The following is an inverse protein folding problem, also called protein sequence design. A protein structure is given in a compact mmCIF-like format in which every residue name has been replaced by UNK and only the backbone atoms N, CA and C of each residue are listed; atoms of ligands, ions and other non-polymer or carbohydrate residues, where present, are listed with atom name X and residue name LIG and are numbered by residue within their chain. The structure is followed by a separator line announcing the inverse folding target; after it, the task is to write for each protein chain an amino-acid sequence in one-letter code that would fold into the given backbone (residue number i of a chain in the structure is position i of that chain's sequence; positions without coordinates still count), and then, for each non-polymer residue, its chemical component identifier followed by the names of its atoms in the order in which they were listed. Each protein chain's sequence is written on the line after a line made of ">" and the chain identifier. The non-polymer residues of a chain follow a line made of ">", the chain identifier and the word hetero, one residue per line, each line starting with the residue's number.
data_IF_094731494879
#
_entry.id   IF_094731494879
#
_cell.length_a   1.000
_cell.length_b   1.000
_cell.length_c   1.000
_cell.angle_alpha   90.00
_cell.angle_beta   90.00
_cell.angle_gamma   90.00
#
_symmetry.space_group_name_H-M   'P 1'
#
loop_
_entity.id
_entity.type
_entity.pdbx_description
1 polymer ?
#
# COMPACT_ATOMS: atom_id res chain seq x y z
N UNK A 1 -8.45 -61.64 8.56
CA UNK A 1 -7.98 -60.90 7.57
C UNK A 1 -8.15 -59.81 7.18
N UNK A 2 -8.32 -58.33 8.08
CA UNK A 2 -7.67 -57.57 8.20
C UNK A 2 -7.79 -56.43 8.95
N UNK A 3 -6.68 -56.38 9.53
CA UNK A 3 -6.30 -55.47 10.85
C UNK A 3 -7.29 -54.29 11.18
N UNK A 4 -7.75 -53.75 11.48
CA UNK A 4 -8.18 -52.02 12.09
C UNK A 4 -6.98 -51.42 12.38
N UNK A 5 -6.45 -50.39 11.78
CA UNK A 5 -5.72 -50.08 12.55
C UNK A 5 -6.09 -48.14 12.14
N UNK A 6 -6.66 -48.11 13.94
CA UNK A 6 -6.11 -46.71 14.22
C UNK A 6 -5.09 -45.99 13.89
N UNK A 7 -5.14 -44.62 12.98
CA UNK A 7 -4.34 -43.59 12.82
C UNK A 7 -4.71 -42.40 13.37
N UNK A 8 -4.50 -42.21 14.63
CA UNK A 8 -3.99 -41.14 15.54
C UNK A 8 -3.36 -40.49 14.86
N UNK A 9 -3.62 -39.46 13.61
CA UNK A 9 -3.33 -37.94 13.29
C UNK A 9 -3.35 -36.59 14.12
N UNK A 10 -2.18 -36.76 14.81
CA UNK A 10 -2.27 -35.18 15.31
C UNK A 10 -2.70 -34.65 14.48
N UNK A 11 -3.64 -33.48 14.65
CA UNK A 11 -3.48 -32.47 14.21
C UNK A 11 -2.69 -31.46 14.36
N UNK A 12 -1.29 -31.64 13.78
CA UNK A 12 0.11 -30.60 14.16
C UNK A 12 -1.28 -29.41 13.76
N UNK A 13 -1.38 -28.21 14.42
CA UNK A 13 -1.96 -26.66 13.98
C UNK A 13 -0.55 -26.32 13.34
N UNK A 14 -0.85 -26.69 11.78
CA UNK A 14 0.30 -25.68 11.47
C UNK A 14 0.32 -24.04 11.47
N UNK A 15 0.55 -23.51 12.41
CA UNK A 15 0.30 -22.36 12.42
C UNK A 15 0.97 -21.30 10.92
N UNK A 16 0.14 -21.82 10.11
CA UNK A 16 -0.04 -21.06 8.46
C UNK A 16 -0.44 -19.29 9.41
N UNK A 17 0.65 -18.65 9.30
CA UNK A 17 1.14 -17.38 9.87
C UNK A 17 -0.89 -16.55 10.00
N UNK A 18 -1.51 -16.94 11.38
CA UNK A 18 -2.59 -15.97 11.56
C UNK A 18 -1.85 -14.60 10.72
N UNK A 19 -2.68 -13.82 10.26
CA UNK A 19 -2.56 -12.73 10.03
C UNK A 19 -2.41 -11.56 11.29
N UNK A 20 -1.15 -11.46 11.44
CA UNK A 20 -0.97 -10.39 12.43
C UNK A 20 -1.79 -9.43 12.96
N UNK A 21 -2.97 -9.51 14.06
CA UNK A 21 -3.64 -8.80 14.72
C UNK A 21 -3.30 -7.76 13.73
N UNK A 22 -4.51 -6.68 12.89
CA UNK A 22 -3.88 -5.60 12.51
C UNK A 22 -3.23 -4.63 13.04
N UNK A 23 -2.25 -4.23 12.94
CA UNK A 23 -1.24 -3.27 14.22
C UNK A 23 -2.33 -2.25 14.81
N UNK A 24 -2.14 -2.73 16.22
CA UNK A 24 -2.95 -1.68 17.13
C UNK A 24 -2.15 -0.92 16.65
N UNK A 25 -2.25 0.55 16.53
CA UNK A 25 -1.50 1.54 16.07
C UNK A 25 0.40 1.75 16.25
N UNK A 26 1.29 1.17 15.71
CA UNK A 26 2.42 1.62 15.74
C UNK A 26 2.96 2.53 16.85
N UNK A 27 2.58 3.97 16.36
CA UNK A 27 2.47 4.88 17.28
C UNK A 27 2.34 5.02 18.49
N UNK A 28 0.81 4.35 19.32
CA UNK A 28 0.28 4.14 20.40
C UNK A 28 0.78 3.23 21.36
N UNK A 29 1.65 2.17 20.25
CA UNK A 29 2.60 0.82 20.87
C UNK A 29 4.27 1.67 21.28
N UNK A 30 4.49 2.69 20.47
CA UNK A 30 6.10 3.34 20.73
C UNK A 30 6.05 4.48 22.08
N UNK A 31 4.46 5.10 21.91
CA UNK A 31 4.26 6.14 23.10
C UNK A 31 4.37 4.97 24.66
N UNK A 32 3.62 4.39 24.11
CA UNK A 32 2.94 3.21 25.54
C UNK A 32 4.88 3.16 26.24
N UNK A 33 5.24 1.80 25.51
CA UNK A 33 6.48 1.76 25.50
C UNK A 33 7.56 2.93 26.14
N UNK A 34 7.41 3.86 25.72
CA UNK A 34 8.24 5.06 26.09
C UNK A 34 7.69 5.40 27.35
N UNK A 35 6.83 5.78 27.58
CA UNK A 35 5.78 5.71 28.81
C UNK A 35 6.68 4.95 29.80
N UNK A 36 6.47 3.71 29.68
CA UNK A 36 6.61 2.61 30.76
C UNK A 36 8.41 2.34 31.29
N UNK A 37 9.30 3.38 30.36
CA UNK A 37 10.63 3.65 30.74
C UNK A 37 10.39 4.74 31.97
N UNK A 38 9.71 5.44 32.24
CA UNK A 38 9.68 6.72 32.44
C UNK A 38 10.34 6.89 34.16
N UNK A 39 11.63 7.33 34.40
CA UNK A 39 12.28 7.20 35.76
C UNK A 39 13.25 6.43 35.30
N UNK A 40 13.46 5.62 34.49
CA UNK A 40 14.90 5.20 34.09
C UNK A 40 15.95 6.32 34.34
N UNK A 41 17.20 5.48 34.71
CA UNK A 41 18.10 6.42 35.05
C UNK A 41 18.90 6.47 33.74
N UNK A 42 19.76 8.03 33.53
CA UNK A 42 20.66 8.26 32.64
C UNK A 42 21.90 7.58 33.55
N UNK A 43 22.00 7.00 32.22
CA UNK A 43 23.82 6.60 32.12
C UNK A 43 24.38 7.06 30.25
N UNK A 44 25.29 7.32 30.80
CA UNK A 44 25.85 7.60 29.19
C UNK A 44 26.45 6.69 28.53
N UNK A 45 26.11 6.11 27.27
CA UNK A 45 26.47 5.22 26.69
C UNK A 45 25.75 4.17 27.20
N UNK A 46 24.66 4.05 27.60
CA UNK A 46 23.17 3.22 28.53
C UNK A 46 22.08 3.36 26.91
N UNK A 47 21.80 1.89 27.02
CA UNK A 47 20.88 1.33 26.12
C UNK A 47 19.43 -0.15 26.72
N UNK A 48 19.64 0.58 28.32
CA UNK A 48 18.69 -0.69 28.79
C UNK A 48 18.06 0.27 29.75
N UNK A 49 16.97 -0.46 30.29
CA UNK A 49 16.32 -0.29 31.44
C UNK A 49 17.07 0.18 32.38
N UNK A 50 17.97 -0.31 32.90
CA UNK A 50 19.13 0.13 33.92
C UNK A 50 19.83 1.23 33.85
N UNK A 51 19.77 1.71 32.85
CA UNK A 51 20.62 3.32 32.19
C UNK A 51 20.56 3.72 30.60
N UNK A 52 20.13 4.79 30.87
CA UNK A 52 20.02 5.39 29.28
C UNK A 52 20.65 6.67 29.08
N UNK A 53 21.39 6.38 28.03
CA UNK A 53 21.24 7.99 27.15
C UNK A 53 20.61 8.54 26.47
N UNK A 54 20.10 9.19 25.71
CA UNK A 54 19.06 9.92 24.48
C UNK A 54 18.64 8.89 23.37
N UNK A 55 20.15 8.45 23.03
CA UNK A 55 19.63 8.05 21.48
C UNK A 55 19.74 6.51 21.78
N UNK A 56 20.26 5.54 23.19
CA UNK A 56 19.71 3.98 23.55
C UNK A 56 18.70 4.09 24.09
N UNK A 57 18.00 5.21 24.38
CA UNK A 57 16.15 5.45 24.83
C UNK A 57 15.60 5.05 23.66
N UNK A 58 15.91 5.67 22.73
CA UNK A 58 15.11 5.74 21.50
C UNK A 58 15.46 4.29 20.65
N UNK A 59 16.64 3.94 20.67
CA UNK A 59 16.99 2.74 20.23
C UNK A 59 16.39 1.15 20.93
N UNK A 60 16.10 1.77 21.99
CA UNK A 60 15.62 0.29 22.50
C UNK A 60 13.88 0.49 22.18
N UNK A 61 13.38 1.40 22.26
CA UNK A 61 12.14 1.83 22.12
C UNK A 61 11.67 1.40 20.95
N UNK A 62 12.39 1.20 19.60
CA UNK A 62 12.07 1.27 18.19
C UNK A 62 12.61 -0.32 18.14
N UNK A 63 13.38 -0.76 18.47
CA UNK A 63 13.70 -1.96 18.65
C UNK A 63 12.82 -3.30 19.59
N UNK A 64 11.89 -2.83 19.89
CA UNK A 64 10.76 -3.70 20.45
C UNK A 64 9.82 -3.57 19.50
N UNK A 65 9.75 -2.54 18.32
CA UNK A 65 8.54 -2.62 16.96
C UNK A 65 9.22 -2.94 15.88
N UNK A 66 10.62 -3.45 16.49
CA UNK A 66 11.24 -4.16 15.31
C UNK A 66 12.17 -3.21 14.23
N UNK A 67 12.51 -1.96 14.53
CA UNK A 67 13.15 -1.15 14.00
C UNK A 67 14.67 -0.46 14.67
N UNK A 68 15.38 -1.46 13.64
CA UNK A 68 16.40 -0.61 14.16
C UNK A 68 16.85 0.75 13.68
N UNK A 69 17.54 1.13 14.83
CA UNK A 69 17.92 2.27 14.85
C UNK A 69 19.52 2.44 14.81
N UNK A 70 20.32 3.77 14.55
CA UNK A 70 21.50 3.54 14.48
C UNK A 70 21.91 3.81 16.15
N UNK A 71 23.03 3.75 16.44
CA UNK A 71 23.61 4.23 18.40
C UNK A 71 23.54 5.65 18.02
N UNK A 72 23.68 6.46 17.59
CA UNK A 72 24.03 7.86 17.94
C UNK A 72 22.92 9.09 17.52
N UNK A 73 22.56 9.88 18.50
CA UNK A 73 21.08 10.51 17.98
C UNK A 73 21.87 11.53 16.69
N UNK A 74 22.66 11.74 16.13
CA UNK A 74 23.49 12.37 15.04
C UNK A 74 23.12 11.49 14.02
N UNK A 75 23.79 9.66 13.51
CA UNK A 75 23.19 9.15 12.79
C UNK A 75 21.34 9.32 12.74
N UNK A 76 20.91 8.80 13.73
CA UNK A 76 19.47 8.57 13.94
C UNK A 76 18.76 9.80 13.16
N UNK A 77 19.35 11.19 13.29
CA UNK A 77 18.54 11.96 12.55
C UNK A 77 19.03 12.15 10.73
N UNK A 78 20.03 10.97 10.26
CA UNK A 78 19.70 11.01 8.90
C UNK A 78 18.60 9.76 8.31
N UNK A 79 18.20 9.12 9.60
CA UNK A 79 16.93 7.72 9.30
C UNK A 79 15.42 8.23 9.25
N UNK A 80 14.85 7.82 8.26
CA UNK A 80 13.79 8.24 7.82
C UNK A 80 13.20 9.52 7.03
N UNK A 81 11.60 9.44 7.23
CA UNK A 81 11.69 10.68 5.86
C UNK A 81 11.63 12.02 7.57
N UNK A 82 12.04 13.20 7.38
CA UNK A 82 11.72 14.64 7.68
C UNK A 82 10.98 15.09 7.83
N UNK A 83 10.08 15.50 9.08
CA UNK A 83 9.18 16.19 9.45
C UNK A 83 9.57 17.64 10.00
N UNK A 84 8.13 18.20 9.50
CA UNK A 84 8.08 19.86 9.98
C UNK A 84 7.50 19.73 11.41
N UNK A 85 7.60 20.85 12.29
CA UNK A 85 7.66 20.80 13.46
C UNK A 85 5.94 20.81 13.72
N UNK A 86 5.06 20.89 12.84
CA UNK A 86 3.85 21.20 12.79
C UNK A 86 3.11 19.99 11.94
N UNK A 87 3.79 19.06 11.51
CA UNK A 87 3.34 17.95 10.92
C UNK A 87 3.50 16.86 11.68
N UNK A 88 4.09 17.43 13.32
CA UNK A 88 4.14 16.27 14.34
C UNK A 88 3.55 15.43 14.77
N UNK A 89 3.52 13.42 14.91
CA UNK A 89 2.52 13.09 15.47
C UNK A 89 3.03 12.03 16.62
N UNK A 90 2.54 11.65 17.72
CA UNK A 90 2.93 10.83 18.66
C UNK A 90 3.68 9.60 17.96
N UNK A 91 4.88 9.58 17.68
CA UNK A 91 6.04 8.44 18.15
C UNK A 91 6.99 9.01 16.87
N UNK A 92 7.18 10.23 16.42
CA UNK A 92 8.01 10.90 15.70
C UNK A 92 9.50 11.00 16.27
N UNK A 93 10.51 10.94 15.99
CA UNK A 93 11.63 11.29 16.78
C UNK A 93 11.98 12.84 16.43
N UNK A 94 12.39 13.29 17.62
CA UNK A 94 12.70 14.98 17.41
C UNK A 94 14.51 14.73 17.95
N UNK A 95 14.48 16.18 17.49
CA UNK A 95 16.09 16.05 17.59
C UNK A 95 16.37 17.51 18.23
N UNK A 96 17.46 17.97 18.80
CA UNK A 96 17.72 18.70 19.57
C UNK A 96 19.24 19.18 19.42
N UNK A 97 19.53 20.16 19.30
CA UNK A 97 21.56 20.62 18.91
C UNK A 97 22.20 21.87 20.52
N UNK A 98 23.12 21.83 20.62
CA UNK A 98 24.02 22.35 21.55
C UNK A 98 23.43 22.14 22.83
N UNK A 99 23.38 20.55 23.51
CA UNK A 99 22.62 20.27 24.52
C UNK A 99 24.28 20.20 25.05
N UNK A 100 25.32 19.07 24.98
CA UNK A 100 26.52 18.28 25.39
C UNK A 100 27.53 19.14 24.07
N UNK A 101 27.67 19.01 23.17
CA UNK A 101 28.13 18.79 21.69
C UNK A 101 27.87 20.06 20.93
N UNK A 102 28.47 20.52 19.78
CA UNK A 102 27.85 21.58 18.70
C UNK A 102 27.21 20.25 18.04
N UNK A 103 26.11 20.66 17.26
CA UNK A 103 25.70 19.85 16.29
C UNK A 103 24.57 19.31 17.21
N UNK A 104 23.88 18.28 16.42
CA UNK A 104 22.79 17.30 17.09
C UNK A 104 23.84 16.96 18.22
N UNK A 105 22.74 16.91 18.96
CA UNK A 105 23.75 16.11 20.13
C UNK A 105 22.41 15.37 21.32
N UNK A 106 21.15 15.52 21.08
CA UNK A 106 20.36 15.09 21.88
C UNK A 106 18.47 14.34 21.23
N UNK A 107 18.48 13.50 21.32
CA UNK A 107 16.93 12.71 20.65
C UNK A 107 16.31 12.32 21.33
N UNK A 108 15.05 12.47 21.39
CA UNK A 108 13.66 11.71 22.11
C UNK A 108 12.14 11.50 21.00
N UNK A 109 11.48 10.99 21.53
CA UNK A 109 9.98 10.63 21.08
C UNK A 109 8.98 11.73 21.43
N UNK A 110 8.24 11.96 20.40
CA UNK A 110 7.22 13.21 20.77
C UNK A 110 6.18 12.29 20.83
N UNK A 111 5.43 12.86 21.88
CA UNK A 111 3.88 12.22 22.21
C UNK A 111 2.98 12.91 22.36
N UNK A 112 2.63 13.56 21.21
CA UNK A 112 1.61 15.16 21.59
C UNK A 112 2.26 16.57 22.57
N UNK A 113 1.15 16.92 22.05
CA UNK A 113 0.98 18.54 22.68
C UNK A 113 2.10 19.25 22.82
N UNK A 114 3.28 19.04 22.07
CA UNK A 114 4.50 19.71 22.09
C UNK A 114 5.12 19.45 23.17
N UNK A 115 5.15 18.19 23.30
CA UNK A 115 5.61 17.31 24.44
C UNK A 115 6.97 16.29 23.86
N UNK A 116 7.57 15.02 24.82
CA UNK A 116 8.36 14.74 24.17
C UNK A 116 8.80 13.86 25.56
N UNK A 117 9.23 12.56 25.08
CA UNK A 117 10.52 11.82 26.43
C UNK A 117 11.85 11.97 25.67
N UNK A 118 12.87 11.78 26.69
CA UNK A 118 13.81 11.16 26.77
C UNK A 118 15.17 10.92 28.14
N UNK A 119 16.27 10.77 27.18
CA UNK A 119 17.02 10.19 28.54
C UNK A 119 17.68 11.88 29.00
N UNK A 120 17.79 12.43 30.02
CA UNK A 120 18.91 13.56 30.49
C UNK A 120 19.20 12.95 31.70
N UNK A 121 20.55 14.16 32.10
CA UNK A 121 21.31 13.67 32.95
C UNK A 121 20.88 14.28 34.60
N UNK A 122 19.98 15.44 34.59
CA UNK A 122 19.00 15.88 35.27
C UNK A 122 17.77 15.36 36.02
N UNK A 123 17.17 14.09 35.25
CA UNK A 123 16.00 13.74 35.23
C UNK A 123 15.75 12.01 35.11
N UNK A 124 16.76 11.66 34.45
CA UNK A 124 16.19 10.35 33.84
C UNK A 124 15.85 10.44 32.68
N UNK A 125 14.60 9.16 32.81
CA UNK A 125 13.49 9.38 31.38
C UNK A 125 12.98 9.93 31.85
N UNK A 126 12.54 11.18 31.14
CA UNK A 126 11.06 12.24 31.61
C UNK A 126 10.68 13.07 30.72
N UNK A 127 9.31 13.50 30.45
CA UNK A 127 8.85 14.33 29.85
C UNK A 127 9.45 15.45 29.88
N UNK A 128 9.23 16.35 28.63
CA UNK A 128 9.66 17.45 28.34
C UNK A 128 8.82 18.58 27.51
N UNK A 129 8.40 19.60 27.77
CA UNK A 129 7.89 20.72 27.05
C UNK A 129 9.06 21.11 25.95
N UNK A 130 9.00 20.56 24.59
CA UNK A 130 9.63 21.35 23.36
C UNK A 130 9.56 22.63 23.31
N UNK A 131 8.31 23.54 23.94
CA UNK A 131 8.34 25.08 23.93
C UNK A 131 8.89 25.76 25.27
N UNK A 132 9.42 24.73 26.06
CA UNK A 132 10.37 25.57 27.19
C UNK A 132 11.81 26.38 26.69
N UNK A 133 11.62 27.19 27.60
CA UNK A 133 13.06 28.12 27.91
C UNK A 133 14.28 27.47 27.08
N UNK A 134 14.34 25.74 27.62
CA UNK A 134 15.48 25.32 27.06
C UNK A 134 15.74 24.89 26.48
N UNK A 135 14.39 23.64 25.65
CA UNK A 135 14.34 22.85 24.18
C UNK A 135 14.05 23.64 22.97
N UNK A 136 12.98 24.84 23.21
CA UNK A 136 12.72 25.70 21.87
C UNK A 136 13.65 26.30 21.45
N UNK A 137 14.43 26.58 21.90
CA UNK A 137 16.22 27.27 21.21
C UNK A 137 16.66 26.22 20.41
N UNK A 138 16.60 25.04 21.05
CA UNK A 138 17.59 24.13 20.68
C UNK A 138 16.78 23.02 19.63
N UNK A 139 15.46 22.88 19.53
CA UNK A 139 15.14 22.15 18.53
C UNK A 139 15.70 22.05 16.89
N UNK A 140 16.15 20.90 16.55
CA UNK A 140 16.83 20.83 15.53
C UNK A 140 15.74 20.60 13.72
N UNK A 141 15.11 19.48 14.33
CA UNK A 141 14.53 19.03 13.43
C UNK A 141 13.43 17.83 13.88
N UNK A 142 12.54 17.02 13.34
CA UNK A 142 12.20 15.70 13.53
C UNK A 142 12.35 14.60 12.24
N UNK A 143 12.18 13.51 12.87
CA UNK A 143 12.33 12.04 11.75
C UNK A 143 11.39 11.33 11.83
N UNK A 144 10.50 10.68 10.70
CA UNK A 144 9.43 9.98 11.03
C UNK A 144 9.95 8.53 10.62
N UNK A 145 10.33 7.32 11.36
CA UNK A 145 10.78 5.75 11.09
C UNK A 145 9.76 5.17 11.09
N UNK A 146 8.19 5.06 11.11
CA UNK A 146 7.23 4.36 11.05
C UNK A 146 6.78 4.46 9.50
N UNK A 147 6.44 3.93 9.08
CA UNK A 147 5.54 4.23 8.16
C UNK A 147 3.92 3.68 8.89
N UNK A 148 3.06 4.88 8.47
CA UNK A 148 1.88 4.47 8.97
C UNK A 148 1.00 3.52 8.20
N UNK A 149 0.69 2.41 8.23
CA UNK A 149 -1.04 1.61 7.56
C UNK A 149 -1.82 2.67 7.52
N UNK A 150 -2.38 3.03 6.57
CA UNK A 150 -3.38 4.33 6.14
C UNK A 150 -4.63 2.90 6.68
N UNK A 151 -5.64 3.61 6.50
CA UNK A 151 -6.89 2.61 6.64
C UNK A 151 -7.04 2.12 5.62
N UNK A 152 -8.22 0.98 5.44
CA UNK A 152 -8.31 0.17 4.26
C UNK A 152 -9.09 0.89 3.39
N UNK A 153 -8.67 1.22 1.72
CA UNK A 153 -8.45 1.85 0.94
C UNK A 153 -8.12 3.36 1.49
N UNK A 154 -7.29 3.58 1.79
CA UNK A 154 -6.78 4.66 1.97
C UNK A 154 -5.45 4.93 1.18
N UNK A 155 -4.56 5.40 0.66
CA UNK A 155 -3.87 5.74 0.36
C UNK A 155 -2.82 7.04 -0.02
N UNK A 156 -1.48 7.13 0.51
CA UNK A 156 -0.65 8.48 0.61
C UNK A 156 -0.98 9.39 -0.77
N UNK A 157 -0.96 8.72 -1.84
CA UNK A 157 -0.84 9.46 -3.38
C UNK A 157 -1.97 9.51 -3.85
N UNK A 158 -2.97 8.81 -3.21
CA UNK A 158 -4.75 8.99 -3.69
C UNK A 158 -5.59 10.10 -2.59
N UNK A 159 -5.33 11.42 -3.31
CA UNK A 159 -6.36 12.17 -2.05
C UNK A 159 -7.74 11.87 -2.27
N UNK A 160 -8.92 12.14 -1.22
CA UNK A 160 -10.07 11.86 -1.26
C UNK A 160 -10.99 12.99 -2.27
N UNK A 161 -10.56 14.07 -2.64
CA UNK A 161 -10.47 15.01 -4.21
C UNK A 161 -9.89 13.93 -5.63
N UNK A 162 -9.24 12.87 -5.24
CA UNK A 162 -8.49 12.52 -6.55
C UNK A 162 -9.84 11.73 -7.46
N UNK A 163 -10.06 12.12 -9.24
CA UNK A 163 -11.19 11.71 -9.24
C UNK A 163 -11.62 10.09 -9.38
N UNK A 164 -10.05 9.80 -9.31
CA UNK A 164 -10.34 7.78 -8.98
C UNK A 164 -10.36 7.52 -7.81
N UNK A 165 -10.24 8.17 -6.68
CA UNK A 165 -10.45 7.52 -5.71
C UNK A 165 -11.52 6.83 -4.85
N UNK A 166 -12.76 7.13 -5.31
CA UNK A 166 -13.59 6.33 -4.94
C UNK A 166 -13.40 4.86 -5.46
N UNK A 167 -13.38 4.47 -6.72
CA UNK A 167 -13.07 3.26 -7.21
C UNK A 167 -11.79 2.67 -6.66
N UNK A 168 -10.68 3.68 -6.55
CA UNK A 168 -9.49 2.73 -5.64
C UNK A 168 -10.03 2.41 -3.91
N UNK A 169 -10.19 3.02 -3.24
CA UNK A 169 -11.15 3.04 -2.08
C UNK A 169 -11.64 1.39 -2.20
N UNK A 170 -13.06 1.82 -2.47
CA UNK A 170 -13.81 0.04 -2.58
C UNK A 170 -13.40 -0.74 -3.02
N UNK A 171 -12.42 -0.97 -4.48
CA UNK A 171 -11.77 -1.93 -5.13
C UNK A 171 -10.65 -2.79 -3.88
N UNK A 172 -9.95 -1.74 -3.36
CA UNK A 172 -8.78 -2.13 -2.09
C UNK A 172 -9.73 -2.52 -0.99
N UNK A 173 -10.55 -2.30 -0.33
CA UNK A 173 -10.97 -2.58 0.80
C UNK A 173 -11.81 -3.95 0.37
N UNK A 174 -12.20 -4.53 -0.84
CA UNK A 174 -13.09 -5.69 -0.93
C UNK A 174 -11.35 -6.65 -1.64
N UNK A 175 -10.68 -6.43 -1.75
CA UNK A 175 -8.99 -6.85 -2.07
C UNK A 175 -9.05 -6.97 -3.36
N UNK A 176 -9.47 -6.36 -4.65
CA UNK A 176 -9.47 -6.60 -5.35
C UNK A 176 -8.42 -6.22 -6.59
N UNK A 177 -8.08 -4.52 -5.45
CA UNK A 177 -6.79 -4.13 -5.81
C UNK A 177 -5.73 -4.25 -4.79
N UNK A 178 -4.70 -3.89 -4.96
CA UNK A 178 -3.83 -3.80 -3.70
C UNK A 178 -2.84 -2.47 -4.16
N UNK A 179 -2.32 -2.25 -2.97
CA UNK A 179 -1.24 -0.47 -3.15
C UNK A 179 0.30 -1.69 -2.78
N UNK A 180 1.15 -0.63 -3.48
CA UNK A 180 2.45 -0.84 -2.74
C UNK A 180 2.91 -0.90 -1.51
N UNK A 181 4.15 -1.41 -1.08
CA UNK A 181 4.70 -1.40 0.09
C UNK A 181 4.61 0.46 0.70
N UNK A 182 4.23 0.85 1.89
CA UNK A 182 4.11 2.22 2.58
C UNK A 182 2.36 2.57 2.51
N UNK A 183 1.99 1.82 1.92
CA UNK A 183 0.23 2.30 1.38
C UNK A 183 0.32 3.28 0.23
N UNK A 184 1.49 3.43 -0.50
CA UNK A 184 0.96 3.65 -2.03
C UNK A 184 0.28 3.67 -2.49
N UNK A 185 -0.06 4.11 -3.65
CA UNK A 185 -1.19 2.99 -5.23
C UNK A 185 -0.66 3.79 -6.21
N UNK A 186 0.30 4.68 -6.67
CA UNK A 186 1.16 4.74 -7.97
C UNK A 186 -0.04 4.94 -8.86
N UNK A 187 -0.96 5.81 -8.64
CA UNK A 187 -2.29 6.04 -9.97
C UNK A 187 -1.52 5.88 -11.32
N UNK A 188 -0.44 6.71 -11.40
CA UNK A 188 -0.33 7.09 -12.71
C UNK A 188 0.53 5.68 -13.22
N UNK A 189 1.30 4.85 -12.41
CA UNK A 189 1.64 4.07 -13.23
C UNK A 189 1.32 3.15 -14.02
N UNK A 190 1.66 2.43 -15.17
CA UNK A 190 1.40 1.28 -16.09
C UNK A 190 0.99 0.19 -15.60
N UNK A 191 -0.62 -0.59 -15.50
CA UNK A 191 -0.75 -1.78 -15.14
C UNK A 191 -0.19 -2.76 -16.04
N UNK A 192 0.56 -3.90 -15.95
CA UNK A 192 1.39 -5.12 -16.75
C UNK A 192 0.12 -6.01 -17.22
N UNK A 193 0.26 -6.68 -18.27
CA UNK A 193 -0.76 -7.79 -18.17
C UNK A 193 -0.99 -8.58 -17.48
N UNK A 194 0.23 -9.14 -16.67
CA UNK A 194 -0.16 -10.56 -15.80
C UNK A 194 -1.05 -9.22 -14.27
N UNK A 195 -0.84 -8.34 -14.07
CA UNK A 195 -1.23 -7.44 -12.99
C UNK A 195 -2.89 -7.58 -13.35
N UNK A 196 -3.34 -7.23 -14.45
CA UNK A 196 -4.67 -7.02 -14.97
C UNK A 196 -5.45 -8.15 -15.20
N UNK A 197 -4.76 -9.22 -15.64
CA UNK A 197 -5.40 -10.85 -14.96
C UNK A 197 -5.78 -11.26 -13.56
N UNK A 198 -4.91 -10.69 -12.75
CA UNK A 198 -5.40 -10.96 -11.87
C UNK A 198 -6.09 -10.10 -10.96
N UNK A 199 -6.41 -8.73 -11.21
CA UNK A 199 -7.26 -8.05 -10.64
C UNK A 199 -8.61 -8.54 -11.18
N UNK A 200 -8.70 -8.85 -12.84
CA UNK A 200 -9.77 -9.23 -13.53
C UNK A 200 -10.69 -10.46 -12.62
N UNK A 201 -9.32 -11.38 -12.17
CA UNK A 201 -9.83 -12.78 -11.73
C UNK A 201 -10.18 -12.88 -10.15
N UNK A 202 -9.51 -11.37 -9.44
CA UNK A 202 -10.15 -11.10 -8.61
C UNK A 202 -11.37 -10.86 -8.03
N UNK A 203 -12.06 -10.28 -9.05
CA UNK A 203 -13.73 -9.92 -8.88
C UNK A 203 -14.21 -11.42 -9.38
N UNK A 204 -13.92 -11.70 -10.77
CA UNK A 204 -14.72 -13.00 -11.45
C UNK A 204 -14.59 -14.47 -10.66
N UNK A 205 -13.47 -14.78 -9.54
CA UNK A 205 -13.39 -15.54 -9.09
C UNK A 205 -13.69 -16.84 -10.05
N UNK A 206 -12.99 -17.15 -11.35
CA UNK A 206 -13.03 -17.87 -12.10
C UNK A 206 -11.96 -18.78 -11.58
N UNK A 207 -12.03 -20.66 -12.28
CA UNK A 207 -11.29 -21.67 -11.84
C UNK A 207 -10.44 -21.58 -12.97
N UNK A 208 -9.24 -22.35 -12.82
CA UNK A 208 -8.49 -22.90 -14.06
C UNK A 208 -8.04 -24.34 -13.98
N UNK A 209 -8.14 -24.85 -15.19
CA UNK A 209 -7.89 -26.65 -15.34
C UNK A 209 -6.28 -26.73 -14.80
N UNK A 210 -6.02 -26.17 -15.24
CA UNK A 210 -4.01 -25.99 -15.25
C UNK A 210 -3.57 -25.02 -15.19
N UNK A 211 -2.63 -24.56 -14.03
CA UNK A 211 -2.00 -23.56 -14.22
C UNK A 211 -0.66 -23.61 -15.14
N UNK A 212 -0.42 -24.19 -15.97
CA UNK A 212 0.76 -24.83 -16.75
C UNK A 212 0.09 -24.31 -17.69
N UNK A 213 0.06 -23.15 -18.31
CA UNK A 213 -0.62 -22.44 -20.19
C UNK A 213 0.38 -21.66 -21.53
N UNK A 214 1.16 -21.15 -20.79
CA UNK A 214 1.97 -20.51 -21.64
C UNK A 214 3.48 -20.69 -20.86
N UNK A 215 4.42 -20.68 -22.39
CA UNK A 215 5.78 -20.67 -22.08
C UNK A 215 6.81 -20.03 -20.54
N UNK A 216 6.30 -19.08 -21.02
CA UNK A 216 6.36 -18.12 -19.95
C UNK A 216 6.22 -17.74 -18.42
N UNK A 217 5.11 -18.53 -18.63
CA UNK A 217 4.26 -18.63 -16.94
C UNK A 217 4.44 -19.46 -16.27
N UNK A 218 5.80 -19.53 -14.83
CA UNK A 218 6.39 -20.30 -14.48
C UNK A 218 5.13 -20.59 -13.34
N UNK A 219 4.85 -21.54 -13.16
CA UNK A 219 3.59 -22.58 -12.00
C UNK A 219 3.74 -21.78 -10.77
N UNK A 220 5.39 -21.26 -10.19
CA UNK A 220 5.66 -20.31 -8.94
C UNK A 220 5.14 -18.89 -9.30
N UNK A 221 4.74 -18.01 -10.19
CA UNK A 221 4.34 -17.16 -10.48
C UNK A 221 3.00 -16.45 -9.50
N UNK A 222 3.53 -15.51 -9.28
CA UNK A 222 2.44 -14.69 -7.99
C UNK A 222 0.89 -14.99 -9.17
N UNK A 223 0.32 -14.75 -9.76
CA UNK A 223 -0.47 -14.78 -10.51
C UNK A 223 -0.52 -16.20 -11.70
N UNK A 224 0.13 -16.66 -11.85
CA UNK A 224 -0.18 -17.75 -12.51
C UNK A 224 -1.62 -18.43 -12.94
N UNK A 225 -2.03 -18.84 -11.90
CA UNK A 225 -3.27 -19.26 -11.64
C UNK A 225 -4.44 -18.07 -12.22
N UNK A 226 -4.04 -17.29 -12.03
CA UNK A 226 -4.90 -15.71 -12.62
C UNK A 226 -5.08 -16.18 -14.25
N UNK A 227 -3.44 -16.13 -14.59
CA UNK A 227 -3.33 -15.70 -15.74
C UNK A 227 -4.40 -17.13 -16.81
N UNK A 228 -4.21 -18.16 -16.49
CA UNK A 228 -5.05 -19.63 -16.80
C UNK A 228 -6.40 -19.68 -16.63
N UNK A 229 -6.75 -18.74 -15.52
CA UNK A 229 -8.54 -18.62 -15.44
C UNK A 229 -8.85 -17.74 -16.73
N UNK A 230 -8.21 -16.60 -16.52
CA UNK A 230 -8.97 -15.67 -17.54
C UNK A 230 -8.52 -16.01 -19.13
N UNK A 231 -7.39 -17.06 -19.25
CA UNK A 231 -7.41 -17.56 -20.81
C UNK A 231 -8.48 -18.48 -20.85
N UNK A 232 -8.56 -19.15 -19.96
CA UNK A 232 -9.36 -20.43 -20.31
C UNK A 232 -10.97 -19.99 -20.23
N UNK A 233 -11.28 -18.71 -19.67
CA UNK A 233 -12.82 -17.69 -19.86
C UNK A 233 -12.36 -16.99 -20.94
N UNK A 234 -11.68 -16.90 -21.86
CA UNK A 234 -11.37 -16.08 -23.37
C UNK A 234 -11.15 -14.87 -23.02
N UNK A 235 -10.90 -14.16 -21.84
CA UNK A 235 -11.06 -12.50 -21.46
C UNK A 235 -9.53 -12.17 -22.16
N UNK A 236 -8.76 -13.03 -21.64
CA UNK A 236 -6.90 -12.49 -22.19
C UNK A 236 -6.42 -13.94 -22.81
N UNK A 237 -6.25 -13.22 -24.34
CA UNK A 237 -5.49 -14.33 -24.84
C UNK A 237 -4.01 -14.35 -24.55
N UNK A 238 -2.88 -14.99 -24.75
CA UNK A 238 -1.36 -15.06 -25.11
C UNK A 238 -1.14 -14.87 -26.61
N UNK A 239 -0.18 -14.83 -27.10
CA UNK A 239 0.28 -14.29 -28.62
C UNK A 239 0.98 -15.99 -29.14
N UNK A 240 0.71 -15.85 -30.46
CA UNK A 240 0.73 -17.15 -31.31
C UNK A 240 2.36 -17.49 -31.22
N UNK A 241 3.42 -17.18 -30.12
CA UNK A 241 4.65 -17.60 -30.24
C UNK A 241 4.26 -18.90 -28.83
N UNK A 242 2.97 -18.51 -27.92
CA UNK A 242 3.37 -19.08 -26.78
C UNK A 242 3.17 -18.51 -25.72
N UNK A 243 3.79 -17.32 -25.53
CA UNK A 243 3.65 -16.25 -24.58
C UNK A 243 2.65 -15.89 -23.93
N UNK A 244 2.32 -15.21 -22.55
CA UNK A 244 1.51 -14.29 -21.91
C UNK A 244 1.76 -12.59 -22.07
N UNK A 245 3.16 -12.93 -22.24
CA UNK A 245 4.13 -11.67 -21.84
C UNK A 245 3.64 -11.04 -20.03
N UNK A 246 3.71 -11.48 -19.03
CA UNK A 246 3.09 -11.49 -18.03
C UNK A 246 3.47 -9.72 -17.02
N UNK A 247 4.79 -9.01 -18.02
CA UNK A 247 5.41 -8.18 -17.33
C UNK A 247 5.02 -7.12 -18.29
N UNK A 248 4.35 -6.89 -19.25
CA UNK A 248 4.75 -6.12 -20.59
C UNK A 248 3.17 -5.75 -20.08
N UNK A 249 3.41 -3.95 -20.16
CA UNK A 249 2.23 -2.71 -19.81
C UNK A 249 1.02 -3.11 -21.16
N UNK A 250 -0.42 -3.22 -20.56
CA UNK A 250 -1.32 -2.89 -21.10
C UNK A 250 -1.69 -1.50 -21.85
N UNK A 251 -1.70 -1.56 -23.06
CA UNK A 251 -2.81 -0.27 -23.92
C UNK A 251 -3.61 -0.19 -23.33
N UNK A 252 -4.48 1.09 -23.20
CA UNK A 252 -5.36 1.50 -23.25
C UNK A 252 -6.40 0.96 -23.57
N UNK A 253 -6.65 0.56 -24.87
CA UNK A 253 -7.18 -0.41 -26.22
C UNK A 253 -7.61 -1.59 -25.48
N UNK A 254 -6.31 -2.35 -25.03
CA UNK A 254 -6.40 -3.21 -24.76
C UNK A 254 -6.96 -3.81 -23.52
N UNK A 255 -6.42 -2.45 -22.82
CA UNK A 255 -7.59 -2.58 -21.14
C UNK A 255 -8.92 -2.61 -21.41
N UNK A 256 -9.56 -1.92 -22.19
CA UNK A 256 -11.18 -1.19 -22.75
C UNK A 256 -11.74 -2.94 -23.65
N UNK A 257 -10.65 -3.69 -24.05
CA UNK A 257 -11.17 -4.88 -24.66
C UNK A 257 -11.44 -6.14 -23.63
N UNK A 258 -10.50 -6.07 -22.38
CA UNK A 258 -10.44 -7.42 -21.48
C UNK A 258 -11.25 -6.93 -20.46
N UNK A 259 -11.81 -5.66 -20.41
CA UNK A 259 -12.61 -5.62 -19.26
C UNK A 259 -14.14 -5.71 -20.52
N UNK A 260 -14.08 -5.36 -21.01
CA UNK A 260 -15.56 -5.75 -21.99
C UNK A 260 -15.88 -6.93 -22.25
N UNK A 261 -14.52 -7.97 -22.64
CA UNK A 261 -14.86 -9.68 -22.34
C UNK A 261 -15.41 -9.92 -21.08
N UNK A 262 -14.74 -9.31 -20.09
CA UNK A 262 -14.68 -10.10 -18.45
C UNK A 262 -16.58 -9.42 -17.88
N UNK A 263 -16.66 -8.36 -18.51
CA UNK A 263 -18.49 -8.19 -18.03
C UNK A 263 -19.12 -7.69 -19.16
N UNK A 264 -18.57 -8.28 -19.98
CA UNK A 264 -19.72 -8.21 -21.40
C UNK A 264 -20.44 -6.71 -21.98
N UNK A 265 -19.82 -6.16 -21.34
CA UNK A 265 -20.18 -4.33 -21.40
C UNK A 265 -21.26 -3.95 -22.50
N UNK A 266 -20.49 -3.99 -23.97
CA UNK A 266 -20.80 -4.03 -25.29
C UNK A 266 -21.84 -4.51 -25.63
N UNK A 267 -22.39 -5.66 -24.75
CA UNK A 267 -23.66 -6.02 -24.97
C UNK A 267 -24.83 -6.01 -23.64
N UNK A 268 -24.45 -5.17 -23.38
CA UNK A 268 -25.29 -4.88 -21.94
C UNK A 268 -26.09 -3.86 -22.62
N UNK A 269 -27.65 -3.65 -21.62
CA UNK A 269 -28.63 -2.94 -22.02
C UNK A 269 -28.27 -1.04 -22.50
N UNK A 270 -27.17 -1.15 -21.52
CA UNK A 270 -26.47 0.39 -21.61
C UNK A 270 -26.78 0.94 -23.01
N UNK A 271 -25.35 0.01 -23.53
CA UNK A 271 -25.24 0.64 -24.76
C UNK A 271 -26.56 0.99 -25.97
N UNK A 272 -27.46 -0.04 -25.71
CA UNK A 272 -28.52 0.92 -26.66
C UNK A 272 -28.63 2.22 -26.89
N UNK A 273 -28.98 2.60 -25.78
CA UNK A 273 -29.00 3.78 -25.09
C UNK A 273 -27.73 5.22 -25.11
N UNK A 274 -26.90 4.60 -25.61
CA UNK A 274 -25.47 5.33 -25.06
C UNK A 274 -25.10 6.60 -26.35
N UNK A 275 -24.99 7.86 -26.21
CA UNK A 275 -24.04 8.32 -26.99
C UNK A 275 -22.99 8.76 -26.71
N UNK A 276 -22.05 8.13 -25.85
CA UNK A 276 -20.84 8.09 -25.56
C UNK A 276 -20.13 7.85 -27.13
N UNK A 277 -18.86 8.71 -27.30
CA UNK A 277 -17.79 8.60 -28.33
C UNK A 277 -16.94 9.47 -27.75
N UNK A 278 -15.84 9.37 -28.44
CA UNK A 278 -14.25 10.10 -28.08
C UNK A 278 -14.16 10.46 -30.17
N UNK A 279 -13.36 11.37 -30.30
CA UNK A 279 -13.01 12.07 -31.06
C UNK A 279 -11.86 11.49 -31.82
N UNK A 280 -11.10 10.88 -31.51
CA UNK A 280 -10.10 9.92 -31.99
C UNK A 280 -10.47 8.60 -32.11
N UNK A 281 -11.14 8.06 -32.01
CA UNK A 281 -11.92 6.63 -32.14
C UNK A 281 -12.76 6.27 -33.41
N UNK A 282 -12.64 5.53 -34.36
CA UNK A 282 -13.15 5.90 -35.88
C UNK A 282 -14.22 4.44 -35.39
N UNK A 283 -15.18 5.10 -35.44
CA UNK A 283 -16.71 3.71 -35.53
C UNK A 283 -16.38 2.51 -35.90
N UNK A 284 -15.63 2.13 -37.14
CA UNK A 284 -15.32 1.21 -37.80
C UNK A 284 -13.85 0.35 -37.41
N UNK A 285 -13.35 0.88 -35.98
CA UNK A 285 -12.24 0.14 -35.13
C UNK A 285 -12.44 -0.73 -34.38
N UNK A 286 -11.82 -1.95 -34.52
CA UNK A 286 -12.21 -3.26 -33.64
C UNK A 286 -12.77 -3.35 -32.84
N UNK A 287 -12.02 -2.50 -31.59
CA UNK A 287 -12.04 -1.83 -30.58
C UNK A 287 -13.25 -1.11 -29.82
N UNK A 288 -14.06 -0.21 -31.14
CA UNK A 288 -14.93 0.67 -30.82
C UNK A 288 -15.76 0.07 -30.03
N UNK A 289 -16.53 -0.78 -29.61
CA UNK A 289 -17.48 -1.14 -28.82
C UNK A 289 -17.25 -1.22 -27.47
N UNK A 290 -16.16 -1.80 -27.32
CA UNK A 290 -15.45 -1.84 -26.10
C UNK A 290 -15.43 -0.29 -25.68
N UNK A 291 -14.43 0.10 -26.31
CA UNK A 291 -13.89 1.50 -26.34
C UNK A 291 -15.09 2.40 -25.59
N UNK A 292 -16.24 2.80 -26.24
CA UNK A 292 -17.15 3.26 -26.07
C UNK A 292 -17.96 2.72 -24.54
N UNK A 293 -18.48 1.53 -24.33
CA UNK A 293 -18.66 1.17 -23.12
C UNK A 293 -17.65 1.43 -21.89
N UNK A 294 -16.80 1.66 -21.83
CA UNK A 294 -15.94 1.97 -20.81
C UNK A 294 -16.06 3.08 -20.17
N UNK A 295 -16.50 4.41 -21.56
CA UNK A 295 -17.01 5.10 -21.34
C UNK A 295 -18.39 5.46 -20.48
N UNK A 296 -19.40 4.65 -21.31
CA UNK A 296 -20.58 4.87 -20.91
C UNK A 296 -21.11 4.30 -19.30
N UNK A 297 -20.08 3.21 -18.96
CA UNK A 297 -20.25 2.94 -17.33
C UNK A 297 -19.48 3.98 -16.53
N UNK A 298 -18.84 4.90 -16.94
CA UNK A 298 -17.70 5.60 -16.16
C UNK A 298 -18.58 6.31 -15.51
N UNK A 299 -18.40 5.80 -14.03
CA UNK A 299 -18.77 6.71 -12.83
C UNK A 299 -18.11 7.45 -11.96
N UNK A 300 -16.98 7.82 -12.23
CA UNK A 300 -15.61 8.35 -11.78
C UNK A 300 -15.13 9.13 -12.35
N UNK A 301 -15.72 9.79 -13.90
CA UNK A 301 -15.46 10.90 -14.63
C UNK A 301 -13.87 10.44 -15.15
N UNK A 302 -12.66 9.46 -14.71
CA UNK A 302 -11.62 9.42 -15.29
C UNK A 302 -11.86 9.15 -17.15
N UNK A 303 -12.71 8.47 -17.68
CA UNK A 303 -13.08 8.81 -18.93
C UNK A 303 -13.93 9.62 -19.64
N UNK A 304 -14.24 10.39 -18.68
CA UNK A 304 -15.59 11.94 -19.32
C UNK A 304 -14.17 12.80 -19.34
N UNK A 305 -13.55 12.61 -20.69
CA UNK A 305 -12.30 13.26 -21.74
C UNK A 305 -12.96 13.41 -23.21
N UNK A 306 -12.88 14.60 -24.51
CA UNK A 306 -12.95 13.97 -25.54
C UNK A 306 -12.14 13.14 -26.24
N UNK A 307 -11.19 12.81 -26.30
CA UNK A 307 -9.92 11.75 -26.86
C UNK A 307 -9.50 10.32 -25.49
N UNK A 308 -9.58 8.78 -26.45
CA UNK A 308 -9.29 7.70 -25.44
C UNK A 308 -7.69 7.88 -25.45
N UNK A 309 -7.09 8.39 -26.76
CA UNK A 309 -5.36 7.72 -27.02
C UNK A 309 -5.35 6.37 -26.57
N UNK A 310 -5.99 5.32 -27.54
CA UNK A 310 -5.78 4.17 -27.35
C UNK A 310 -4.64 3.53 -27.22
N UNK A 311 -3.79 4.25 -28.23
CA UNK A 311 -2.40 3.10 -27.86
C UNK A 311 -1.24 3.98 -26.76
N UNK A 312 -1.84 4.97 -25.78
CA UNK A 312 -0.91 4.91 -24.84
C UNK A 312 -1.01 3.92 -23.81
N UNK A 313 -0.03 3.67 -22.62
CA UNK A 313 -0.53 2.70 -21.69
C UNK A 313 -1.58 3.02 -20.42
N UNK A 314 -2.10 1.68 -20.18
CA UNK A 314 -3.40 1.96 -19.23
C UNK A 314 -2.80 2.31 -17.92
N UNK A 315 -3.11 3.58 -17.12
CA UNK A 315 -2.35 3.71 -15.78
C UNK A 315 -3.25 2.85 -15.05
N UNK A 316 -2.43 2.43 -13.61
CA UNK A 316 -3.54 2.00 -12.59
C UNK A 316 -4.53 2.59 -11.83
N UNK A 317 -4.70 4.00 -12.10
CA UNK A 317 -6.58 4.56 -11.70
C UNK A 317 -7.14 4.38 -12.79
N UNK A 318 -6.70 4.08 -14.22
CA UNK A 318 -7.31 4.02 -15.31
C UNK A 318 -8.01 2.70 -15.19
N UNK A 319 -7.10 1.67 -15.29
CA UNK A 319 -8.00 0.65 -14.56
C UNK A 319 -8.51 0.19 -13.49
N UNK A 320 -8.44 0.65 -12.51
CA UNK A 320 -9.26 1.11 -11.61
C UNK A 320 -10.32 1.09 -11.48
N UNK A 321 -10.49 2.49 -12.05
CA UNK A 321 -11.72 3.27 -12.48
C UNK A 321 -12.78 2.43 -13.92
N UNK A 322 -12.02 1.70 -14.39
CA UNK A 322 -13.10 1.10 -15.28
C UNK A 322 -13.55 0.02 -14.45
N UNK A 323 -12.44 -0.91 -13.97
CA UNK A 323 -13.40 -2.26 -13.40
C UNK A 323 -14.43 -2.05 -12.20
N UNK A 324 -14.07 -0.95 -11.50
CA UNK A 324 -15.19 -0.29 -10.85
C UNK A 324 -16.41 -0.08 -11.57
N UNK A 325 -16.36 1.09 -12.24
CA UNK A 325 -17.72 1.16 -13.20
C UNK A 325 -18.29 0.50 -13.72
N UNK A 326 -17.68 -0.60 -14.59
CA UNK A 326 -17.97 -2.03 -14.63
C UNK A 326 -18.95 -2.94 -13.62
N UNK A 327 -18.34 -2.90 -12.95
CA UNK A 327 -18.67 -3.64 -11.20
C UNK A 327 -20.23 -2.76 -10.95
N UNK A 328 -20.46 -1.70 -10.96
CA UNK A 328 -21.66 -0.39 -10.67
C UNK A 328 -22.37 -0.41 -11.79
N UNK A 329 -22.25 -0.98 -13.17
CA UNK A 329 -23.33 -0.94 -13.92
C UNK A 329 -24.08 -2.74 -14.09
N UNK A 330 -23.15 -4.07 -13.31
CA UNK A 330 -23.63 -5.08 -13.45
C UNK A 330 -24.95 -5.04 -11.61
N UNK A 331 -24.98 -4.19 -11.41
CA UNK A 331 -25.84 -4.30 -10.13
C UNK A 331 -27.28 -3.10 -10.27
N UNK A 332 -26.69 -2.42 -11.44
CA UNK A 332 -28.49 -1.90 -11.62
C UNK A 332 -29.02 -2.80 -13.31
#
# INVERSE_FOLDING_TARGET
>A
MKKAFSFLLMLAFLIVGLPRAYAENSRDEVVKIAKEQLGAPYRFGGTTPSGFDCSGFVQYIFDKIGIELPRTSSEQYQVGTAVNKEDLLPGDLVFFKGTYKSGISHSGIYIGNSEFISATTSQGVAVASMNNSYWKPKFAGARRVMEESLPPGQFYDVSSNHPAYKAISELSKTGIISGFEGSYFKPDLPVTRGQAAAILNRYLRLPASSAKTFSDVPLGMPFAKDIAAVKEAGIIAGYNDGTFRPYENITRTQMAVIIDRAFQLSKSPIMASTTAKYNDVNPGFWAYSSIVAIKAVDCTGVFNRASFNGNGYATRMEFASAVYGAIQALQK
#
